data_IF_358469728975
#
_entry.id   IF_358469728975
#
_cell.length_a   1.000
_cell.length_b   1.000
_cell.length_c   1.000
_cell.angle_alpha   90.00
_cell.angle_beta   90.00
_cell.angle_gamma   90.00
#
_symmetry.space_group_name_H-M   'P 1'
#
loop_
_entity.id
_entity.type
_entity.pdbx_description
1 polymer ?
#
# COMPACT_ATOMS: atom_id res chain seq x y z
N UNK A 1 45.47 -18.40 -65.51
CA UNK A 1 44.20 -17.82 -65.40
C UNK A 1 43.28 -18.60 -65.57
N UNK A 2 42.04 -19.22 -65.35
CA UNK A 2 40.78 -19.72 -65.60
C UNK A 2 40.25 -20.61 -64.52
N UNK A 3 39.55 -20.53 -63.77
CA UNK A 3 38.12 -20.88 -63.60
C UNK A 3 37.94 -22.17 -63.46
N UNK A 4 37.04 -23.01 -63.07
CA UNK A 4 36.48 -22.60 -61.71
C UNK A 4 36.01 -23.76 -60.93
N UNK A 5 36.01 -24.23 -59.68
CA UNK A 5 35.45 -24.88 -59.00
C UNK A 5 34.01 -25.94 -58.90
N UNK A 6 33.93 -26.96 -59.35
CA UNK A 6 33.17 -27.78 -58.64
C UNK A 6 33.17 -29.31 -58.24
N UNK A 7 32.67 -29.61 -56.91
CA UNK A 7 33.27 -30.27 -56.54
C UNK A 7 31.93 -31.47 -55.87
N UNK A 8 31.29 -32.19 -56.35
CA UNK A 8 30.70 -33.18 -55.39
C UNK A 8 29.55 -32.95 -54.48
N UNK A 9 27.86 -33.52 -54.66
CA UNK A 9 27.70 -34.86 -53.99
C UNK A 9 27.34 -34.58 -52.65
N UNK A 10 26.58 -35.28 -52.30
CA UNK A 10 26.21 -36.64 -51.63
C UNK A 10 25.14 -36.90 -51.15
N UNK A 11 23.84 -37.70 -51.30
CA UNK A 11 22.87 -38.76 -50.93
C UNK A 11 23.30 -38.74 -48.92
N UNK A 12 21.85 -38.79 -48.92
CA UNK A 12 21.45 -39.71 -47.80
C UNK A 12 21.42 -40.94 -47.78
N UNK A 13 21.82 -41.58 -46.61
CA UNK A 13 21.39 -43.14 -46.41
C UNK A 13 22.08 -42.99 -44.77
N UNK A 14 21.21 -43.42 -44.02
CA UNK A 14 20.32 -43.94 -42.75
C UNK A 14 20.63 -45.20 -43.11
N UNK A 15 20.93 -46.38 -41.97
CA UNK A 15 20.42 -46.54 -41.01
C UNK A 15 21.56 -47.85 -40.12
N UNK A 16 21.50 -47.48 -38.92
CA UNK A 16 22.00 -48.60 -37.86
C UNK A 16 22.77 -48.80 -36.98
N UNK A 17 22.77 -48.90 -35.12
CA UNK A 17 23.52 -49.38 -34.42
C UNK A 17 24.61 -48.97 -33.65
N UNK A 18 24.58 -48.28 -32.80
CA UNK A 18 26.25 -48.39 -31.51
C UNK A 18 24.84 -48.71 -30.14
N UNK A 19 25.16 -49.52 -29.76
CA UNK A 19 24.54 -49.68 -28.14
C UNK A 19 25.73 -49.04 -27.18
N UNK A 20 24.75 -47.91 -26.26
CA UNK A 20 25.54 -47.43 -25.18
C UNK A 20 24.95 -47.36 -24.04
N UNK A 21 24.93 -48.31 -23.21
CA UNK A 21 24.68 -48.47 -21.81
C UNK A 21 23.75 -47.12 -20.82
N UNK A 22 22.62 -47.44 -20.36
CA UNK A 22 21.67 -46.98 -19.26
C UNK A 22 22.77 -46.44 -18.10
N UNK A 23 22.96 -45.42 -17.63
CA UNK A 23 22.56 -44.99 -16.28
C UNK A 23 21.04 -43.95 -15.97
N UNK A 24 20.76 -44.21 -14.56
CA UNK A 24 19.54 -43.65 -14.61
C UNK A 24 19.65 -42.15 -14.12
N UNK A 25 19.54 -41.25 -14.80
CA UNK A 25 18.90 -39.45 -14.69
C UNK A 25 17.62 -39.61 -14.04
N UNK A 26 17.56 -39.16 -12.52
CA UNK A 26 16.52 -39.28 -12.21
C UNK A 26 15.93 -38.09 -12.43
N UNK A 27 14.48 -38.73 -12.69
CA UNK A 27 13.72 -38.00 -12.93
C UNK A 27 12.96 -36.16 -12.10
N UNK A 28 13.90 -35.33 -13.06
CA UNK A 28 13.73 -34.21 -12.36
C UNK A 28 12.72 -34.04 -12.54
N UNK A 29 11.37 -34.10 -11.64
CA UNK A 29 10.02 -34.24 -12.03
C UNK A 29 9.59 -33.62 -10.52
N UNK A 30 9.50 -32.53 -10.40
CA UNK A 30 8.29 -31.18 -9.93
C UNK A 30 8.77 -30.00 -10.18
N UNK A 31 8.00 -29.58 -11.10
CA UNK A 31 7.57 -27.97 -11.27
C UNK A 31 6.75 -28.15 -10.10
N UNK A 32 6.98 -26.88 -8.93
CA UNK A 32 6.84 -26.50 -7.94
C UNK A 32 5.76 -25.43 -8.69
N UNK A 33 5.12 -25.57 -9.30
CA UNK A 33 3.56 -24.90 -8.96
C UNK A 33 3.86 -24.59 -7.02
N UNK A 34 4.49 -23.66 -6.90
CA UNK A 34 3.93 -22.53 -5.56
C UNK A 34 3.24 -21.95 -5.99
N UNK A 35 1.67 -22.07 -6.15
CA UNK A 35 0.81 -21.61 -5.75
C UNK A 35 0.45 -21.96 -4.38
N UNK A 36 1.45 -21.09 -3.68
CA UNK A 36 1.28 -20.87 -1.98
C UNK A 36 0.08 -20.93 -1.31
N UNK A 37 -0.45 -22.03 -0.66
CA UNK A 37 -1.90 -22.03 -0.56
C UNK A 37 -2.03 -20.75 0.52
N UNK A 38 -2.66 -19.73 0.50
CA UNK A 38 -2.96 -18.93 1.53
C UNK A 38 -3.63 -19.30 3.00
N UNK A 39 -2.48 -19.48 3.79
CA UNK A 39 -3.11 -20.18 5.14
C UNK A 39 -4.37 -19.67 5.19
N UNK A 40 -5.23 -20.51 5.69
CA UNK A 40 -6.53 -20.37 6.32
C UNK A 40 -6.62 -19.48 7.60
N UNK A 41 -7.86 -18.85 7.79
CA UNK A 41 -7.68 -17.96 8.76
C UNK A 41 -7.75 -18.89 10.40
N UNK A 42 -7.03 -19.13 11.32
CA UNK A 42 -7.18 -19.95 12.83
C UNK A 42 -7.93 -18.91 13.86
N UNK A 43 -7.67 -17.95 14.28
CA UNK A 43 -8.23 -16.93 15.05
C UNK A 43 -8.44 -15.78 14.73
N UNK A 44 -10.32 -15.33 14.63
CA UNK A 44 -10.42 -14.15 14.57
C UNK A 44 -10.26 -13.24 15.46
N UNK A 45 -10.11 -12.03 15.66
CA UNK A 45 -10.56 -10.88 16.55
C UNK A 45 -10.40 -9.58 16.04
N UNK A 46 -11.91 -9.01 17.10
CA UNK A 46 -11.97 -8.11 16.18
C UNK A 46 -11.80 -6.92 17.82
N UNK A 47 -10.90 -5.88 17.56
CA UNK A 47 -10.39 -5.32 18.56
C UNK A 47 -11.15 -4.13 19.65
N UNK A 48 -11.53 -4.22 20.41
CA UNK A 48 -11.93 -3.24 21.47
C UNK A 48 -11.11 -2.36 21.85
N UNK A 49 -9.94 -2.21 21.75
CA UNK A 49 -8.61 -1.33 21.98
C UNK A 49 -7.77 -1.17 20.76
N UNK A 50 -6.80 -0.13 21.19
CA UNK A 50 -6.19 -0.01 20.19
C UNK A 50 -5.26 -0.75 20.25
N UNK A 51 -4.57 -1.74 19.00
CA UNK A 51 -3.76 -2.45 19.32
C UNK A 51 -2.28 -2.51 18.36
N UNK A 52 -1.06 -2.49 19.37
CA UNK A 52 -0.07 -2.06 18.96
C UNK A 52 0.68 -3.50 18.19
N UNK A 53 0.76 -3.29 16.70
CA UNK A 53 1.91 -4.13 15.88
C UNK A 53 3.13 -4.21 16.39
N UNK A 54 3.21 -4.75 17.62
CA UNK A 54 4.82 -5.49 17.86
C UNK A 54 6.52 -4.42 17.40
N UNK A 55 7.20 -4.70 16.49
CA UNK A 55 8.21 -3.59 16.54
C UNK A 55 8.12 -2.74 15.76
N UNK A 56 7.34 -2.67 14.52
CA UNK A 56 6.65 -2.13 13.40
C UNK A 56 6.14 -0.64 14.58
N UNK A 57 5.95 -0.47 15.69
CA UNK A 57 5.37 0.58 16.56
C UNK A 57 4.00 1.07 15.73
N UNK A 58 3.60 0.37 14.70
CA UNK A 58 1.97 0.55 13.98
C UNK A 58 1.07 0.49 15.17
N UNK A 59 0.18 1.34 15.75
CA UNK A 59 -1.25 0.94 16.86
C UNK A 59 -2.15 1.39 15.38
N UNK A 60 -3.12 0.17 15.86
CA UNK A 60 -4.11 -0.23 14.83
C UNK A 60 -5.26 0.67 15.89
N UNK A 61 -6.47 1.00 15.17
CA UNK A 61 -7.71 1.63 15.62
C UNK A 61 -8.54 -0.07 16.49
N UNK A 62 -9.59 0.67 16.99
CA UNK A 62 -10.73 0.09 17.63
C UNK A 62 -11.37 -0.57 16.69
N UNK A 63 -11.59 -1.68 16.44
CA UNK A 63 -12.65 -2.43 15.54
C UNK A 63 -11.90 -3.09 14.41
N UNK A 64 -10.38 -3.15 14.40
CA UNK A 64 -9.44 -3.56 13.73
C UNK A 64 -9.94 -4.92 13.79
N UNK A 65 -10.24 -5.95 12.84
CA UNK A 65 -10.37 -7.33 12.22
C UNK A 65 -9.04 -8.00 12.49
N UNK A 66 -8.42 -8.64 12.79
CA UNK A 66 -6.92 -9.30 13.04
C UNK A 66 -7.59 -10.86 12.72
N UNK A 67 -6.84 -11.60 11.90
CA UNK A 67 -6.54 -13.16 11.52
C UNK A 67 -5.34 -13.47 11.49
N UNK A 68 -5.32 -14.41 12.69
CA UNK A 68 -4.22 -15.12 12.73
C UNK A 68 -4.27 -16.72 11.97
N UNK A 69 -2.88 -16.34 10.71
CA UNK A 69 -3.35 -18.29 10.60
C UNK A 69 -3.28 -19.41 10.87
N UNK A 70 -3.33 -19.95 10.68
CA UNK A 70 -3.31 -21.38 11.37
C UNK A 70 -2.22 -21.83 11.83
N UNK A 71 -0.73 -21.42 10.65
CA UNK A 71 0.34 -21.84 11.22
C UNK A 71 0.99 -20.53 11.61
N UNK A 72 0.62 -20.01 12.33
CA UNK A 72 0.62 -18.40 13.24
C UNK A 72 2.05 -18.09 12.48
N UNK A 73 2.14 -17.69 11.27
CA UNK A 73 3.24 -17.33 10.64
C UNK A 73 2.61 -15.70 10.16
N UNK A 74 1.39 -15.24 10.05
CA UNK A 74 0.95 -14.07 9.83
C UNK A 74 -0.17 -13.44 10.28
N UNK A 75 -0.33 -12.44 10.50
CA UNK A 75 -1.42 -11.71 11.18
C UNK A 75 -2.17 -10.91 9.60
N UNK A 76 -3.35 -11.27 9.50
CA UNK A 76 -3.90 -10.50 8.39
C UNK A 76 -4.79 -9.89 9.16
N UNK A 77 -4.43 -8.53 8.71
CA UNK A 77 -5.57 -7.18 9.11
C UNK A 77 -6.10 -6.63 8.32
N UNK A 78 -7.57 -6.36 8.61
CA UNK A 78 -8.49 -5.12 8.06
C UNK A 78 -8.93 -4.09 9.25
N UNK A 79 -8.48 -3.06 8.17
CA UNK A 79 -8.66 -1.60 9.25
C UNK A 79 -10.16 -1.64 9.49
N UNK A 80 -10.96 -0.93 10.79
CA UNK A 80 -12.76 -0.57 10.18
C UNK A 80 -12.47 0.84 8.99
N UNK A 81 -14.24 0.89 8.69
CA UNK A 81 -14.12 1.92 8.53
C UNK A 81 -13.69 3.68 8.63
N UNK A 82 -13.41 4.16 7.40
CA UNK A 82 -12.63 5.41 7.54
C UNK A 82 -10.99 4.84 8.23
N UNK A 83 -10.93 3.95 7.68
CA UNK A 83 -9.02 3.99 8.08
C UNK A 83 -8.46 3.47 7.12
N UNK A 84 -7.03 3.62 6.78
CA UNK A 84 -6.23 3.11 5.96
C UNK A 84 -5.27 2.79 6.38
N UNK A 85 -3.88 1.73 5.48
CA UNK A 85 -2.44 1.52 5.37
C UNK A 85 -1.90 2.54 4.49
N UNK A 86 -1.04 3.36 4.54
CA UNK A 86 -0.21 4.11 4.14
C UNK A 86 1.31 3.39 3.82
N UNK A 87 1.68 3.49 2.59
CA UNK A 87 3.54 3.00 2.65
C UNK A 87 3.44 3.70 1.43
N UNK A 88 4.71 4.61 1.68
CA UNK A 88 5.77 5.40 0.54
C UNK A 88 5.73 4.83 -0.58
N UNK A 89 6.15 2.71 -1.19
CA UNK A 89 5.99 2.73 -2.24
C UNK A 89 4.52 2.63 -2.79
N UNK A 90 3.71 3.14 -1.69
CA UNK A 90 2.30 2.82 -2.93
C UNK A 90 2.60 3.62 -3.83
N UNK A 91 2.05 3.23 -5.34
CA UNK A 91 1.60 4.54 -6.59
C UNK A 91 0.20 5.08 -5.86
N UNK A 92 0.87 6.60 -5.80
CA UNK A 92 -0.03 7.44 -6.02
C UNK A 92 -1.31 7.66 -6.97
N UNK A 93 -0.96 6.82 -7.88
CA UNK A 93 -1.87 6.19 -9.08
C UNK A 93 -3.29 5.03 -8.67
N UNK A 94 -3.19 4.50 -7.31
CA UNK A 94 -4.27 4.23 -6.95
C UNK A 94 -5.14 5.07 -6.22
N UNK A 95 -6.54 4.03 -7.18
CA UNK A 95 -8.17 5.20 -6.67
C UNK A 95 -8.27 5.03 -5.27
N UNK A 96 -7.52 4.29 -4.02
CA UNK A 96 -8.05 4.38 -2.79
C UNK A 96 -6.71 3.12 -2.16
N UNK A 97 -6.99 4.07 -0.64
CA UNK A 97 -5.55 3.39 -0.11
C UNK A 97 -6.10 1.62 0.89
N UNK A 98 -5.48 0.54 0.54
CA UNK A 98 -6.10 -0.22 1.73
C UNK A 98 -6.21 -0.06 2.72
N UNK A 99 -7.41 -0.87 2.77
CA UNK A 99 -7.35 -1.17 4.18
C UNK A 99 -7.29 -2.13 4.71
N UNK A 100 -6.17 -3.49 3.91
CA UNK A 100 -6.05 -4.62 4.43
C UNK A 100 -4.16 -4.82 4.49
N UNK A 101 -3.72 -5.07 5.02
CA UNK A 101 -2.37 -5.54 4.87
C UNK A 101 -1.91 -6.66 5.76
N UNK A 102 -0.75 -7.48 5.70
CA UNK A 102 -0.49 -8.85 6.16
C UNK A 102 0.79 -8.13 7.05
N UNK A 103 0.76 -8.47 8.39
CA UNK A 103 1.72 -8.99 9.47
C UNK A 103 3.01 -10.15 9.07
N UNK A 104 3.55 -10.42 9.36
CA UNK A 104 4.49 -11.06 9.08
C UNK A 104 5.67 -11.06 9.93
N UNK A 105 6.18 -12.05 10.55
CA UNK A 105 7.94 -12.23 11.36
C UNK A 105 8.72 -12.89 10.14
N UNK A 106 10.14 -12.41 10.55
CA UNK A 106 10.63 -12.98 9.44
C UNK A 106 12.25 -13.21 10.61
N UNK A 107 12.81 -14.30 10.11
CA UNK A 107 14.35 -14.06 11.02
C UNK A 107 15.29 -13.90 10.68
N UNK A 108 16.34 -13.44 11.11
CA UNK A 108 17.50 -12.62 10.32
C UNK A 108 18.27 -13.33 9.52
N UNK A 109 18.45 -15.01 10.05
CA UNK A 109 19.01 -15.96 9.63
C UNK A 109 17.85 -16.65 8.86
N UNK A 110 18.45 -17.56 7.87
CA UNK A 110 17.72 -17.99 6.54
C UNK A 110 17.07 -19.58 7.16
N UNK A 111 15.79 -19.57 7.51
CA UNK A 111 14.89 -20.70 7.71
C UNK A 111 13.99 -20.16 8.61
N UNK A 112 12.74 -19.32 7.98
CA UNK A 112 11.46 -19.11 8.50
C UNK A 112 11.05 -19.80 9.89
N UNK A 113 11.22 -19.25 11.45
CA UNK A 113 10.85 -20.00 12.33
C UNK A 113 10.31 -18.68 13.19
N UNK A 114 10.37 -17.62 12.95
CA UNK A 114 9.36 -16.78 14.12
C UNK A 114 8.22 -17.06 13.76
N UNK A 115 7.46 -16.87 14.70
CA UNK A 115 5.62 -17.28 14.93
C UNK A 115 5.41 -15.74 15.51
N UNK A 116 4.53 -15.25 15.09
CA UNK A 116 3.15 -14.18 15.18
C UNK A 116 2.75 -15.09 16.30
N UNK A 117 3.12 -13.71 17.66
CA UNK A 117 2.58 -14.14 18.98
C UNK A 117 1.47 -12.86 19.48
N UNK A 118 -0.21 -13.27 19.96
CA UNK A 118 -0.72 -12.09 20.19
C UNK A 118 -1.21 -12.57 21.52
N UNK A 119 -1.06 -11.31 22.52
CA UNK A 119 -1.07 -11.50 23.45
C UNK A 119 -2.25 -10.18 24.00
N UNK A 120 -3.55 -10.85 24.48
CA UNK A 120 -4.44 -9.53 24.79
C UNK A 120 -4.48 -8.52 25.54
N UNK A 121 -4.67 -7.15 25.06
CA UNK A 121 -4.51 -6.21 25.76
C UNK A 121 -3.38 -5.29 25.37
N UNK A 122 -2.47 -5.91 24.90
CA UNK A 122 -0.75 -5.99 24.37
C UNK A 122 -0.62 -5.58 23.04
N UNK A 123 -1.69 -6.31 22.06
CA UNK A 123 -1.19 -6.51 20.79
C UNK A 123 -0.46 -7.73 20.22
N UNK A 124 0.21 -7.45 19.23
CA UNK A 124 0.59 -9.16 18.62
C UNK A 124 2.27 -8.35 18.31
N UNK A 125 2.99 -9.50 18.40
CA UNK A 125 4.41 -9.29 17.80
C UNK A 125 5.37 -10.52 17.33
N UNK A 126 6.36 -10.54 17.16
CA UNK A 126 7.13 -11.53 17.12
C UNK A 126 7.97 -12.54 17.91
N UNK A 127 7.61 -13.84 18.11
CA UNK A 127 7.89 -14.51 19.00
C UNK A 127 9.53 -15.38 18.27
N UNK A 128 10.63 -15.37 18.99
CA UNK A 128 11.41 -15.70 18.93
C UNK A 128 11.06 -17.30 19.19
N UNK A 129 11.21 -18.26 18.32
CA UNK A 129 10.98 -19.62 18.03
C UNK A 129 12.29 -20.75 17.61
N UNK A 130 12.58 -21.16 17.11
CA UNK A 130 13.32 -21.98 16.24
C UNK A 130 14.33 -20.83 15.87
N UNK A 131 14.21 -19.74 15.85
CA UNK A 131 15.33 -18.88 15.19
C UNK A 131 16.41 -18.12 16.03
N UNK A 132 17.38 -18.94 15.08
CA UNK A 132 18.77 -18.62 16.05
C UNK A 132 19.26 -17.00 16.19
N UNK A 133 18.68 -16.12 15.03
CA UNK A 133 18.77 -14.93 14.74
C UNK A 133 17.96 -14.27 15.67
N UNK A 134 17.61 -12.84 15.04
CA UNK A 134 17.18 -11.69 15.42
C UNK A 134 15.41 -11.81 14.26
N UNK A 135 13.90 -11.73 15.51
CA UNK A 135 13.02 -12.03 15.07
C UNK A 135 12.72 -10.37 14.42
N UNK A 136 12.02 -10.13 13.57
CA UNK A 136 11.31 -9.00 13.28
C UNK A 136 9.92 -8.71 12.69
N UNK A 137 9.57 -8.17 12.86
CA UNK A 137 8.28 -8.27 12.54
C UNK A 137 8.17 -7.09 11.21
N UNK A 138 6.90 -7.11 10.29
CA UNK A 138 6.63 -6.26 9.37
C UNK A 138 5.26 -6.47 8.47
N UNK A 139 4.77 -5.46 8.37
CA UNK A 139 3.85 -4.91 7.52
C UNK A 139 4.00 -5.07 6.33
N UNK A 140 3.13 -5.69 5.30
CA UNK A 140 3.39 -6.11 4.12
C UNK A 140 1.70 -5.90 3.03
N UNK A 141 1.80 -5.03 2.25
CA UNK A 141 0.57 -4.84 1.21
C UNK A 141 1.14 -4.93 -0.27
N UNK A 142 0.44 -5.92 -0.64
CA UNK A 142 0.91 -6.45 -2.65
C UNK A 142 2.63 -6.22 -1.78
N UNK A 143 3.10 -6.52 -1.42
CA UNK A 143 4.96 -7.14 -1.69
C UNK A 143 5.60 -5.58 -0.67
N UNK A 144 4.63 -4.05 -1.04
CA UNK A 144 4.78 -2.76 -0.52
C UNK A 144 5.36 -2.83 1.21
N UNK A 145 5.85 -2.34 1.45
CA UNK A 145 6.56 -2.32 3.39
C UNK A 145 5.11 -0.80 3.26
N UNK A 146 4.54 -0.83 4.34
CA UNK A 146 3.44 -0.51 5.40
C UNK A 146 3.64 0.46 6.32
N UNK A 147 3.96 1.83 6.22
CA UNK A 147 4.18 2.98 7.34
C UNK A 147 3.74 3.10 8.45
N UNK A 148 2.36 3.09 8.16
CA UNK A 148 1.70 3.83 8.98
C UNK A 148 0.16 3.43 9.08
N UNK A 149 -0.39 3.85 9.52
CA UNK A 149 -2.40 3.54 9.22
C UNK A 149 -2.95 5.12 9.96
N UNK A 150 -3.45 5.58 8.63
CA UNK A 150 -4.16 6.64 8.27
C UNK A 150 -5.82 7.20 8.41
N UNK A 151 -6.11 8.01 9.43
CA UNK A 151 -7.53 8.30 9.78
C UNK A 151 -7.73 9.22 8.65
N UNK A 152 -9.06 8.93 7.71
CA UNK A 152 -9.31 9.78 6.78
C UNK A 152 -10.37 10.36 6.86
N UNK A 153 -10.82 10.11 8.32
CA UNK A 153 -11.63 11.51 8.80
C UNK A 153 -10.58 12.34 9.59
N UNK A 154 -9.79 12.10 9.61
CA UNK A 154 -8.85 13.85 9.82
C UNK A 154 -8.03 14.35 8.67
N UNK A 155 -8.72 14.20 8.15
CA UNK A 155 -7.88 14.86 6.56
C UNK A 155 -7.12 15.82 6.36
N UNK A 156 -6.96 16.95 7.89
CA UNK A 156 -6.18 17.79 8.28
C UNK A 156 -4.38 17.25 8.69
N UNK A 157 -4.68 15.92 9.09
CA UNK A 157 -3.28 15.04 9.37
C UNK A 157 -2.98 14.51 8.31
N UNK A 158 -3.93 13.80 7.37
CA UNK A 158 -3.59 13.39 6.06
C UNK A 158 -2.70 14.54 4.95
N UNK A 159 -3.19 15.78 5.01
CA UNK A 159 -3.08 16.62 4.01
C UNK A 159 -1.87 17.37 4.47
N UNK A 160 -1.42 17.24 5.70
CA UNK A 160 0.09 17.73 6.17
C UNK A 160 1.02 16.59 6.18
N UNK A 161 1.07 15.56 5.62
CA UNK A 161 2.29 14.54 5.76
C UNK A 161 2.44 15.34 4.22
N UNK A 162 4.16 15.06 4.50
CA UNK A 162 4.94 15.96 3.18
C UNK A 162 5.19 14.95 1.86
N UNK A 163 4.84 13.96 1.97
CA UNK A 163 4.73 12.35 1.11
C UNK A 163 3.48 12.94 0.13
N UNK A 164 2.33 13.80 1.00
CA UNK A 164 0.82 13.98 0.39
C UNK A 164 1.31 15.46 -0.22
N UNK A 165 1.69 16.27 0.59
CA UNK A 165 1.72 17.60 -0.09
C UNK A 165 2.70 17.54 -1.39
N UNK A 166 3.63 17.11 -1.72
CA UNK A 166 4.18 16.73 -2.74
C UNK A 166 3.27 16.16 -4.01
N UNK A 167 2.60 14.96 -3.86
CA UNK A 167 1.90 14.72 -4.75
C UNK A 167 0.80 15.49 -5.05
N UNK A 168 0.38 16.66 -4.26
CA UNK A 168 -0.68 17.42 -4.50
C UNK A 168 -0.11 18.65 -5.26
N UNK A 169 1.38 18.72 -5.53
CA UNK A 169 2.01 20.08 -6.17
C UNK A 169 2.23 19.24 -7.51
N UNK A 170 2.75 17.63 -7.57
CA UNK A 170 2.79 17.48 -8.94
C UNK A 170 1.58 17.10 -9.70
N UNK A 171 0.54 16.96 -9.14
CA UNK A 171 -1.34 17.11 -9.93
C UNK A 171 -1.49 18.11 -10.05
N UNK A 172 -1.39 18.96 -9.76
CA UNK A 172 -1.74 20.39 -9.77
C UNK A 172 -0.81 21.48 -10.14
N UNK A 173 0.74 21.05 -10.87
CA UNK A 173 1.23 22.18 -11.53
C UNK A 173 0.90 22.62 -12.91
N UNK A 174 0.03 21.73 -13.61
CA UNK A 174 -0.39 21.87 -14.90
C UNK A 174 -1.86 22.69 -14.40
N UNK A 175 -2.49 23.17 -13.80
CA UNK A 175 -3.90 23.81 -13.33
C UNK A 175 -3.34 25.28 -13.98
N UNK A 176 -4.30 25.79 -15.30
CA UNK A 176 -3.93 26.97 -15.59
C UNK A 176 -4.20 28.27 -14.69
N UNK A 177 -3.30 29.06 -14.60
CA UNK A 177 -3.44 30.68 -13.99
C UNK A 177 -4.86 31.35 -13.81
N UNK A 178 -5.57 30.71 -14.70
CA UNK A 178 -7.02 31.19 -15.19
C UNK A 178 -8.30 31.09 -14.53
N UNK A 179 -7.92 29.73 -13.63
CA UNK A 179 -8.84 28.66 -12.99
C UNK A 179 -8.43 29.17 -11.43
N UNK A 180 -9.87 29.54 -10.86
CA UNK A 180 -9.40 30.11 -9.43
C UNK A 180 -9.81 29.06 -8.25
N UNK A 181 -9.99 27.96 -8.84
CA UNK A 181 -9.60 27.08 -8.19
C UNK A 181 -9.89 25.40 -9.25
N UNK A 182 -9.35 24.16 -8.30
CA UNK A 182 -10.13 22.87 -9.41
C UNK A 182 -10.15 21.99 -8.13
N UNK A 183 -11.49 21.21 -8.47
CA UNK A 183 -11.30 20.24 -7.63
C UNK A 183 -10.53 18.69 -7.70
N UNK A 184 -9.75 17.96 -6.80
CA UNK A 184 -8.76 17.26 -7.40
C UNK A 184 -9.29 15.75 -6.20
N UNK A 185 -8.56 15.05 -6.19
CA UNK A 185 -9.05 13.80 -5.63
C UNK A 185 -7.19 12.82 -5.34
N UNK A 186 -7.20 12.42 -4.07
CA UNK A 186 -5.93 12.02 -3.80
C UNK A 186 -6.20 10.75 -2.78
N UNK A 187 -5.77 9.72 -3.34
CA UNK A 187 -5.92 8.52 -2.69
C UNK A 187 -7.34 8.58 -2.01
N UNK A 188 -8.36 8.73 -2.46
CA UNK A 188 -9.73 8.68 -2.49
C UNK A 188 -10.12 10.10 -1.76
N UNK A 189 -9.43 11.05 -1.00
CA UNK A 189 -10.16 11.76 -0.20
C UNK A 189 -9.85 13.27 -1.34
N UNK A 190 -11.14 13.41 -1.44
CA UNK A 190 -10.75 15.11 -2.18
C UNK A 190 -10.58 16.39 -1.16
N UNK A 191 -10.45 17.30 -2.01
CA UNK A 191 -9.93 18.66 -2.23
C UNK A 191 -9.78 19.38 -3.25
N UNK A 192 -10.11 20.71 -2.92
CA UNK A 192 -9.43 21.89 -3.19
C UNK A 192 -8.39 22.56 -3.14
N UNK A 193 -7.84 22.84 -4.47
CA UNK A 193 -6.30 23.66 -5.08
C UNK A 193 -7.11 25.37 -5.24
N UNK A 194 -6.56 25.99 -4.57
CA UNK A 194 -7.40 27.27 -4.65
C UNK A 194 -6.39 28.58 -4.93
N UNK A 195 -6.28 29.37 -5.91
CA UNK A 195 -5.41 30.23 -6.35
C UNK A 195 -6.25 31.64 -6.36
N UNK A 196 -7.60 31.84 -6.34
CA UNK A 196 -8.03 32.79 -5.45
C UNK A 196 -9.09 32.38 -4.84
N UNK A 197 -8.35 32.69 -3.29
CA UNK A 197 -9.25 32.83 -2.51
C UNK A 197 -10.28 33.72 -2.33
N UNK A 198 -10.70 34.55 -2.90
CA UNK A 198 -11.62 35.41 -2.41
C UNK A 198 -12.63 34.95 -3.38
N UNK A 199 -12.57 34.72 -4.43
CA UNK A 199 -13.88 34.00 -4.95
C UNK A 199 -14.44 32.44 -4.82
N UNK A 200 -13.28 32.00 -4.06
CA UNK A 200 -13.43 30.83 -3.86
C UNK A 200 -14.43 30.74 -2.16
N UNK A 201 -13.84 31.74 -1.81
CA UNK A 201 -14.65 31.57 -0.18
C UNK A 201 -15.98 32.24 -0.36
N UNK A 202 -16.40 32.96 -1.34
CA UNK A 202 -17.69 33.69 -1.55
C UNK A 202 -18.73 32.43 -1.70
N UNK A 203 -17.85 31.87 -2.19
CA UNK A 203 -18.74 30.05 -3.23
C UNK A 203 -18.95 28.95 -2.41
N UNK A 204 -18.10 28.51 -1.37
CA UNK A 204 -17.21 27.92 -0.98
C UNK A 204 -18.28 27.41 0.50
N UNK A 205 -18.97 25.94 0.40
CA UNK A 205 -19.79 26.11 1.76
C UNK A 205 -19.46 24.36 2.19
N UNK A 206 -19.15 24.22 2.75
CA UNK A 206 -19.30 23.03 3.93
C UNK A 206 -20.61 22.51 4.05
N UNK A 207 -21.56 21.40 3.73
CA UNK A 207 -22.46 20.84 4.22
C UNK A 207 -22.36 19.14 4.92
N UNK A 208 -23.54 19.12 5.56
CA UNK A 208 -23.53 17.73 5.64
C UNK A 208 -25.16 17.61 5.99
N UNK A 209 -25.53 17.14 4.80
CA UNK A 209 -27.60 16.43 5.10
C UNK A 209 -28.15 17.78 6.15
N UNK A 210 -27.93 18.95 5.94
CA UNK A 210 -28.52 20.12 7.20
C UNK A 210 -27.53 20.39 8.07
N UNK A 211 -26.55 19.73 9.19
CA UNK A 211 -26.41 19.63 9.65
C UNK A 211 -25.03 20.58 9.75
N UNK A 212 -24.64 21.41 11.22
CA UNK A 212 -23.47 22.34 10.89
C UNK A 212 -22.08 21.75 11.91
N UNK A 213 -22.08 20.53 11.33
CA UNK A 213 -20.80 19.65 12.01
C UNK A 213 -19.57 19.31 10.88
N UNK A 214 -19.89 20.11 9.80
CA UNK A 214 -19.11 20.48 8.73
C UNK A 214 -18.02 21.31 8.87
N UNK A 215 -17.23 21.88 9.13
CA UNK A 215 -16.13 22.62 9.11
C UNK A 215 -15.30 22.87 7.45
N UNK A 216 -15.26 24.11 7.32
CA UNK A 216 -14.41 24.53 5.72
C UNK A 216 -12.71 24.32 6.66
N UNK A 217 -11.86 23.74 6.02
CA UNK A 217 -10.33 23.38 6.63
C UNK A 217 -9.71 24.13 5.88
N UNK A 218 -8.24 24.51 5.86
CA UNK A 218 -7.11 24.86 5.45
C UNK A 218 -6.01 24.26 5.42
N UNK A 219 -5.16 23.76 4.66
CA UNK A 219 -3.84 23.05 4.91
C UNK A 219 -3.06 24.13 3.97
N UNK A 220 -1.76 24.92 4.68
CA UNK A 220 -1.30 25.42 3.52
C UNK A 220 0.26 24.42 2.82
N UNK A 221 -0.02 24.54 1.98
CA UNK A 221 1.30 24.19 0.50
C UNK A 221 2.99 24.52 1.54
N UNK A 222 3.43 24.89 2.09
CA UNK A 222 4.89 25.83 2.35
C UNK A 222 5.16 25.93 0.93
N UNK A 223 5.48 27.52 -0.01
CA UNK A 223 6.13 27.62 -0.38
C UNK A 223 7.67 26.95 -1.24
N UNK A 224 8.31 26.52 -1.93
CA UNK A 224 9.47 26.38 -2.73
C UNK A 224 9.78 27.33 -2.74
N UNK A 225 11.36 27.40 -2.98
CA UNK A 225 12.26 28.21 -3.76
C UNK A 225 12.24 29.01 -4.95
N UNK A 226 11.72 29.53 -5.09
CA UNK A 226 10.55 30.45 -6.62
C UNK A 226 9.91 30.52 -6.59
N UNK A 227 8.59 29.94 -5.63
CA UNK A 227 6.95 29.95 -5.67
C UNK A 227 6.53 31.41 -4.77
N UNK A 228 6.32 32.42 -5.80
CA UNK A 228 6.22 33.82 -4.90
C UNK A 228 5.26 33.78 -3.82
N UNK A 229 4.13 32.64 -3.52
CA UNK A 229 2.83 32.33 -2.80
C UNK A 229 3.00 31.20 -2.50
N UNK A 230 2.38 30.92 -1.16
CA UNK A 230 2.06 29.70 -0.33
C UNK A 230 0.69 29.53 -1.42
N UNK A 231 0.62 27.94 -1.90
CA UNK A 231 -0.73 27.70 -1.92
C UNK A 231 -1.60 27.12 -0.90
N UNK A 232 -2.76 27.02 -1.21
CA UNK A 232 -3.48 26.59 -0.38
C UNK A 232 -4.59 24.96 -0.56
N UNK A 233 -5.01 24.74 0.23
CA UNK A 233 -5.52 23.15 0.21
C UNK A 233 -6.81 23.42 0.77
N UNK A 234 -7.80 23.23 0.42
CA UNK A 234 -9.11 23.34 0.94
C UNK A 234 -10.07 22.10 0.92
N UNK A 235 -10.70 21.56 2.27
CA UNK A 235 -11.81 20.71 2.75
C UNK A 235 -12.62 21.07 3.44
N UNK A 236 -13.64 19.42 3.23
CA UNK A 236 -14.77 19.86 4.75
C UNK A 236 -14.42 18.72 5.62
N UNK A 237 -14.08 18.95 6.57
CA UNK A 237 -13.92 18.23 7.84
C UNK A 237 -15.14 18.32 8.79
N UNK A 238 -15.66 17.25 9.17
CA UNK A 238 -16.40 17.01 10.53
C UNK A 238 -16.97 15.84 10.93
N UNK A 239 -18.10 15.58 12.01
CA UNK A 239 -17.95 14.54 13.02
C UNK A 239 -19.22 13.79 11.80
N UNK A 240 -19.78 13.87 10.80
CA UNK A 240 -20.75 13.03 10.11
C UNK A 240 -20.26 12.70 8.76
N UNK A 241 -20.98 11.78 8.53
CA UNK A 241 -20.46 10.98 7.11
C UNK A 241 -20.96 11.93 6.03
N UNK A 242 -19.86 12.06 4.95
CA UNK A 242 -20.43 12.49 3.75
C UNK A 242 -20.21 14.09 3.88
N UNK A 243 -19.08 14.80 4.93
CA UNK A 243 -18.66 16.12 4.70
C UNK A 243 -18.06 16.28 3.19
N UNK A 244 -19.09 16.95 2.51
CA UNK A 244 -18.30 17.61 1.30
C UNK A 244 -18.57 19.05 1.12
N UNK A 245 -17.47 19.44 0.35
CA UNK A 245 -17.53 20.72 -0.32
C UNK A 245 -18.15 20.80 -1.57
N UNK A 246 -19.03 21.62 -1.26
CA UNK A 246 -20.04 22.05 -2.68
C UNK A 246 -18.94 23.63 -3.31
N UNK A 247 -19.63 24.32 -4.27
CA UNK A 247 -19.13 25.13 -5.01
C UNK A 247 -20.48 25.82 -5.54
N UNK A 248 -21.14 27.38 -4.88
CA UNK A 248 -22.63 27.40 -5.28
C UNK A 248 -22.14 29.01 -6.38
#
# INVERSE_FOLDING_TARGET
>A
MKRMICVCLLSTLLVVACKKKEQPVAELGKSVSETAKMASCGREIVTDKPVKAGETGIILPVGTKLCITTDNLEVRVELPNGYAFLSKEMSMTERALPVFATYACYCSVLNNACQVFYAEGLGFGCLQSSCTGACTGKFTYKGYSVDRVINLADKTSFFSLAEIQEEIRNITKDVSPLEAYGKFSLLGVSFFFVQDEKIFLEKATCDCEGTQACKLKVVNLPSRSGEETAKKIYFCEGGCNGCELTIN
#
